data_IF_127468607338
#
_entry.id   IF_127468607338
#
_cell.length_a   1.000
_cell.length_b   1.000
_cell.length_c   1.000
_cell.angle_alpha   90.00
_cell.angle_beta   90.00
_cell.angle_gamma   90.00
#
_symmetry.space_group_name_H-M   'P 1'
#
loop_
_entity.id
_entity.type
_entity.pdbx_description
1 polymer ?
#
# COMPACT_ATOMS: atom_id res chain seq x y z
N UNK A 1 -2.65 -71.27 -5.90
CA UNK A 1 -3.92 -71.83 -5.55
C UNK A 1 -4.15 -70.06 -4.82
N UNK A 2 -4.96 -69.52 -5.30
CA UNK A 2 -5.71 -67.76 -5.23
C UNK A 2 -4.97 -67.30 -4.12
N UNK A 3 -5.12 -65.91 -4.58
CA UNK A 3 -5.32 -64.22 -4.51
C UNK A 3 -5.48 -63.64 -3.25
N UNK A 4 -4.58 -63.01 -2.82
CA UNK A 4 -5.11 -61.63 -2.10
C UNK A 4 -4.57 -60.32 -2.20
N UNK A 5 -5.13 -59.24 -3.32
CA UNK A 5 -4.40 -57.94 -3.37
C UNK A 5 -4.88 -57.39 -2.08
N UNK A 6 -3.84 -56.37 -1.70
CA UNK A 6 -3.94 -55.10 -1.73
C UNK A 6 -2.84 -54.39 -0.80
N UNK A 7 -2.56 -53.48 -1.90
CA UNK A 7 -1.45 -51.73 -1.28
C UNK A 7 0.06 -51.74 -0.56
N UNK A 8 0.61 -50.94 -1.49
CA UNK A 8 1.20 -49.55 -0.96
C UNK A 8 2.88 -49.36 -0.80
N UNK A 9 3.32 -48.99 -1.89
CA UNK A 9 4.77 -48.71 -2.23
C UNK A 9 5.23 -48.04 -1.42
N UNK A 10 6.58 -48.22 -0.85
CA UNK A 10 7.96 -47.89 -0.19
C UNK A 10 8.27 -46.45 -0.59
N UNK A 11 8.37 -45.67 0.44
CA UNK A 11 9.42 -44.45 -0.11
C UNK A 11 10.47 -44.86 -0.90
N UNK A 12 10.78 -43.61 -1.96
CA UNK A 12 11.88 -42.70 -2.21
C UNK A 12 11.73 -41.50 -2.60
N UNK A 13 12.07 -40.42 -1.43
CA UNK A 13 12.59 -39.00 -1.74
C UNK A 13 14.04 -38.99 -1.59
N UNK A 14 14.68 -39.09 -2.65
CA UNK A 14 16.27 -38.88 -2.76
C UNK A 14 16.65 -37.33 -2.22
N UNK A 15 17.56 -37.12 -1.22
CA UNK A 15 17.86 -36.33 -0.27
C UNK A 15 19.30 -35.55 -1.22
N UNK A 16 18.80 -34.61 -1.62
CA UNK A 16 19.65 -33.36 -2.14
C UNK A 16 19.99 -32.39 -0.64
N UNK A 17 20.70 -31.96 -0.28
CA UNK A 17 21.26 -31.57 0.97
C UNK A 17 22.20 -29.95 -0.03
N UNK A 18 21.46 -28.91 0.14
CA UNK A 18 22.22 -27.42 0.05
C UNK A 18 22.07 -26.51 0.94
N UNK A 19 22.87 -26.29 1.70
CA UNK A 19 22.96 -24.87 2.52
C UNK A 19 22.18 -24.22 3.51
N UNK A 20 22.51 -24.57 5.12
CA UNK A 20 22.86 -23.69 5.80
C UNK A 20 21.98 -21.94 5.70
N UNK A 21 21.13 -22.44 6.57
CA UNK A 21 20.45 -20.64 6.95
C UNK A 21 20.89 -20.49 8.25
N UNK A 22 21.91 -19.95 8.92
CA UNK A 22 22.08 -19.14 9.89
C UNK A 22 22.57 -17.75 9.27
N UNK A 23 21.37 -17.04 8.63
CA UNK A 23 21.02 -15.59 8.69
C UNK A 23 20.43 -14.60 10.45
N UNK A 24 20.77 -13.78 10.44
CA UNK A 24 20.51 -13.69 11.83
C UNK A 24 19.07 -13.46 11.96
N UNK A 25 18.17 -13.30 13.16
CA UNK A 25 16.74 -13.47 13.19
C UNK A 25 16.35 -11.84 12.72
N UNK A 26 15.41 -11.91 12.03
CA UNK A 26 14.75 -10.53 11.56
C UNK A 26 14.15 -10.83 12.85
N UNK A 27 13.98 -9.70 13.52
CA UNK A 27 13.21 -9.67 14.87
C UNK A 27 11.92 -9.49 14.01
N UNK A 28 11.01 -9.77 14.44
CA UNK A 28 9.82 -10.30 14.36
C UNK A 28 9.05 -8.97 15.41
N UNK A 29 9.06 -8.22 14.97
CA UNK A 29 8.05 -7.00 15.68
C UNK A 29 6.29 -7.69 15.15
N UNK A 30 5.86 -8.35 15.99
CA UNK A 30 4.78 -9.34 15.40
C UNK A 30 3.86 -8.07 16.60
N UNK A 31 2.68 -8.07 15.58
CA UNK A 31 1.49 -7.38 15.93
C UNK A 31 0.92 -6.89 16.85
N UNK A 32 1.49 -5.26 16.98
CA UNK A 32 1.27 -3.88 17.50
C UNK A 32 0.10 -3.63 16.91
N UNK A 33 -1.18 -3.22 17.18
CA UNK A 33 -2.37 -1.93 17.42
C UNK A 33 -1.63 -1.16 16.24
N UNK A 34 -2.07 -1.01 14.72
CA UNK A 34 -1.82 -0.41 13.92
C UNK A 34 -2.09 1.13 14.11
N UNK A 35 -3.25 1.33 15.31
CA UNK A 35 -3.57 2.46 15.71
C UNK A 35 -3.48 2.51 17.61
N UNK A 36 -2.84 3.97 17.94
CA UNK A 36 -3.24 3.47 19.51
C UNK A 36 -3.96 5.67 19.78
N UNK A 37 -4.79 5.28 20.67
CA UNK A 37 -5.47 7.01 21.11
C UNK A 37 -4.33 7.58 22.30
N UNK A 38 -3.95 8.81 21.38
CA UNK A 38 -3.43 9.50 22.57
C UNK A 38 -3.84 9.35 24.07
N UNK A 39 -2.45 8.86 24.96
CA UNK A 39 -2.22 8.43 26.06
C UNK A 39 -2.51 7.34 26.18
N UNK A 40 -2.47 6.24 25.35
CA UNK A 40 -2.54 4.76 25.70
C UNK A 40 -0.65 4.98 25.13
N UNK A 41 -0.73 3.87 25.54
CA UNK A 41 0.58 3.38 25.16
C UNK A 41 1.05 2.43 24.04
N UNK A 42 2.11 2.38 23.17
CA UNK A 42 2.36 1.46 22.02
C UNK A 42 3.27 0.57 22.65
N UNK A 43 3.45 -0.60 22.56
CA UNK A 43 3.92 -2.10 23.23
C UNK A 43 5.41 -2.06 22.25
N UNK A 44 6.13 -2.42 22.54
CA UNK A 44 7.82 -2.68 21.85
C UNK A 44 8.20 -3.80 22.55
N UNK A 45 8.44 -5.19 21.80
CA UNK A 45 9.08 -6.15 22.03
C UNK A 45 10.02 -6.46 21.28
N UNK A 46 11.55 -6.67 21.28
CA UNK A 46 12.91 -6.96 21.13
C UNK A 46 13.68 -7.47 21.59
N UNK A 47 13.93 -8.57 20.51
CA UNK A 47 15.12 -9.27 21.15
C UNK A 47 16.61 -9.38 21.77
N UNK A 48 17.01 -8.33 21.20
CA UNK A 48 17.79 -7.19 22.00
C UNK A 48 17.82 -6.02 22.70
N UNK A 49 19.18 -6.04 23.70
CA UNK A 49 18.66 -4.86 24.97
C UNK A 49 19.02 -3.20 23.91
N UNK A 50 18.56 -2.46 24.78
CA UNK A 50 18.78 -0.91 23.65
C UNK A 50 17.51 0.15 24.18
N UNK A 51 17.69 0.95 23.25
CA UNK A 51 16.33 2.11 23.10
C UNK A 51 15.09 1.82 22.37
N UNK A 52 13.96 1.78 22.35
CA UNK A 52 13.12 2.11 21.09
C UNK A 52 12.35 3.50 21.35
N UNK A 53 12.16 4.07 20.06
CA UNK A 53 12.29 5.22 19.73
C UNK A 53 10.17 5.60 19.14
N UNK A 54 9.42 6.06 19.38
CA UNK A 54 8.26 6.88 18.87
C UNK A 54 8.98 8.03 18.53
N UNK A 55 8.88 7.89 17.33
CA UNK A 55 9.12 9.33 15.87
C UNK A 55 7.92 9.40 15.17
N UNK A 56 7.72 10.66 14.62
CA UNK A 56 6.88 10.78 13.77
C UNK A 56 7.82 9.92 12.32
N UNK A 57 6.60 9.49 10.97
CA UNK A 57 7.71 8.40 9.99
C UNK A 57 7.81 9.31 8.93
N UNK A 58 8.20 11.07 8.95
CA UNK A 58 9.23 11.91 8.29
C UNK A 58 10.55 11.76 8.73
N UNK A 59 11.10 11.61 10.33
CA UNK A 59 12.17 11.32 10.71
C UNK A 59 12.93 10.08 9.94
N UNK A 60 14.25 10.42 9.67
CA UNK A 60 15.02 9.58 8.90
C UNK A 60 16.02 8.53 10.12
N UNK A 61 15.08 7.49 10.26
CA UNK A 61 15.38 6.74 11.18
C UNK A 61 16.81 5.79 11.02
N UNK A 62 17.62 6.07 9.90
CA UNK A 62 19.31 6.06 9.43
C UNK A 62 19.77 6.20 10.36
N UNK A 63 19.81 7.60 10.51
CA UNK A 63 20.30 8.90 11.45
C UNK A 63 19.58 8.82 12.78
N UNK A 64 20.51 8.18 13.70
CA UNK A 64 20.00 8.02 14.97
C UNK A 64 20.02 9.75 15.68
N UNK A 65 20.80 11.03 15.41
CA UNK A 65 20.94 11.90 16.10
C UNK A 65 19.44 12.71 15.93
N UNK A 66 18.59 12.44 13.91
CA UNK A 66 17.20 13.03 13.96
C UNK A 66 16.53 12.22 14.96
N UNK A 67 16.57 11.04 15.47
CA UNK A 67 15.84 10.59 15.88
C UNK A 67 15.81 10.50 17.79
N UNK A 68 17.49 11.42 18.25
CA UNK A 68 17.01 11.68 19.60
C UNK A 68 16.38 13.64 19.46
N UNK A 69 17.03 14.02 18.10
CA UNK A 69 16.27 15.26 18.19
C UNK A 69 14.95 15.59 17.79
N UNK A 70 14.04 14.46 17.36
CA UNK A 70 12.75 14.28 17.85
C UNK A 70 12.58 14.14 19.18
N UNK A 71 13.01 13.61 20.13
CA UNK A 71 12.47 13.35 21.57
C UNK A 71 12.68 14.19 21.82
N UNK A 72 13.96 15.27 22.01
CA UNK A 72 14.27 16.60 22.79
C UNK A 72 13.53 17.74 22.54
N UNK A 73 12.72 17.78 21.21
CA UNK A 73 12.05 18.81 20.78
C UNK A 73 9.86 18.35 21.19
N UNK A 74 10.20 16.98 21.71
CA UNK A 74 9.30 16.87 22.26
C UNK A 74 7.81 16.46 21.31
N UNK A 75 8.52 15.56 20.12
CA UNK A 75 7.72 15.30 19.17
C UNK A 75 7.55 13.96 18.61
N UNK A 76 8.55 13.05 19.94
CA UNK A 76 8.93 11.69 20.09
C UNK A 76 8.72 11.81 21.44
N UNK A 77 9.02 10.34 21.52
CA UNK A 77 9.27 9.35 22.80
C UNK A 77 10.13 8.53 22.54
N UNK A 78 10.59 8.03 24.27
CA UNK A 78 11.56 6.67 23.84
C UNK A 78 11.58 6.12 25.18
N UNK A 79 11.80 5.13 25.19
CA UNK A 79 11.98 4.01 26.37
C UNK A 79 13.27 2.60 26.20
N UNK A 80 13.76 2.54 27.47
CA UNK A 80 14.55 1.54 27.59
C UNK A 80 14.16 0.23 27.35
N UNK A 81 14.95 -0.51 26.29
CA UNK A 81 14.46 -1.73 25.83
C UNK A 81 14.98 -2.91 26.78
N UNK A 82 14.43 -3.80 27.54
CA UNK A 82 15.34 -5.68 27.98
C UNK A 82 14.98 -6.07 26.92
N UNK A 83 15.92 -6.84 26.44
CA UNK A 83 15.42 -8.24 25.12
C UNK A 83 14.71 -9.15 25.42
N UNK A 84 13.23 -9.52 25.42
CA UNK A 84 12.38 -10.56 25.24
C UNK A 84 11.29 -9.46 26.28
N UNK A 85 11.40 -8.36 26.87
CA UNK A 85 10.46 -7.85 27.34
C UNK A 85 9.80 -6.79 26.73
N UNK A 86 8.16 -6.93 26.78
CA UNK A 86 7.24 -5.87 26.60
C UNK A 86 7.45 -4.69 27.31
N UNK A 87 7.67 -3.86 26.53
CA UNK A 87 7.87 -1.87 26.99
C UNK A 87 6.96 -1.17 26.51
N UNK A 88 6.31 -0.64 27.24
CA UNK A 88 5.33 0.30 27.01
C UNK A 88 6.12 1.98 26.50
N UNK A 89 5.64 2.42 25.23
CA UNK A 89 6.02 3.92 25.36
C UNK A 89 4.38 5.18 25.17
N UNK A 90 4.29 5.59 26.36
CA UNK A 90 3.31 6.27 26.55
C UNK A 90 3.35 7.27 25.32
N UNK A 91 1.98 7.74 24.88
CA UNK A 91 1.68 8.61 23.61
C UNK A 91 0.99 9.74 24.61
N UNK A 92 1.22 10.31 25.09
CA UNK A 92 0.89 11.59 26.01
C UNK A 92 1.67 12.69 25.22
N UNK A 93 0.86 13.85 24.97
CA UNK A 93 1.20 14.81 23.98
C UNK A 93 1.80 15.28 22.71
N UNK A 94 1.56 13.67 22.21
CA UNK A 94 1.54 13.44 20.40
C UNK A 94 0.82 14.25 19.67
N UNK A 95 0.57 14.30 18.67
CA UNK A 95 -0.65 14.89 18.02
C UNK A 95 -0.99 13.26 17.02
N UNK A 96 -1.93 13.70 16.33
CA UNK A 96 -2.42 12.49 15.28
C UNK A 96 -1.75 12.72 14.26
N UNK A 97 -0.92 12.03 13.74
CA UNK A 97 -0.16 11.19 12.86
C UNK A 97 0.03 9.86 13.00
N UNK A 98 0.54 8.95 11.72
CA UNK A 98 1.91 7.79 11.86
C UNK A 98 3.08 8.29 12.49
N UNK A 99 3.23 7.54 13.09
CA UNK A 99 4.89 7.27 13.55
C UNK A 99 5.23 6.15 13.58
N UNK A 100 6.87 6.18 13.23
CA UNK A 100 7.62 5.15 13.45
C UNK A 100 8.25 4.26 14.87
N UNK A 101 7.85 3.06 14.86
CA UNK A 101 8.69 2.52 16.10
C UNK A 101 9.71 2.23 15.98
N UNK A 102 11.49 2.68 16.50
CA UNK A 102 12.33 2.31 15.60
C UNK A 102 13.23 1.58 17.07
N UNK A 103 13.91 0.83 17.41
CA UNK A 103 14.45 0.31 18.38
C UNK A 103 16.05 -0.13 17.24
N UNK A 104 16.77 0.86 18.42
CA UNK A 104 18.24 0.59 18.67
C UNK A 104 19.00 -0.30 19.40
N UNK A 105 20.29 -0.66 19.14
CA UNK A 105 21.10 -1.16 20.14
C UNK A 105 21.89 -0.14 20.64
N UNK A 106 22.60 -0.80 21.87
CA UNK A 106 23.84 0.24 22.23
C UNK A 106 24.74 0.67 21.17
N UNK A 107 25.05 0.34 20.41
CA UNK A 107 25.83 0.63 19.65
C UNK A 107 24.93 1.73 18.53
N UNK A 108 23.86 1.77 18.53
CA UNK A 108 23.27 3.12 17.96
C UNK A 108 23.26 2.17 16.59
N UNK A 109 22.52 1.36 16.18
CA UNK A 109 21.96 0.19 14.85
C UNK A 109 20.81 -0.01 15.14
N UNK A 110 20.35 0.65 14.02
CA UNK A 110 18.59 0.11 14.11
C UNK A 110 18.57 -1.36 13.49
N UNK A 111 17.63 -2.18 14.03
CA UNK A 111 17.92 -3.60 13.99
C UNK A 111 16.17 -4.23 13.87
N UNK A 112 15.56 -3.02 14.16
CA UNK A 112 13.50 -3.09 13.66
C UNK A 112 13.39 -1.84 13.52
N UNK A 113 11.99 -1.51 13.12
CA UNK A 113 10.77 -1.06 12.78
C UNK A 113 9.66 -0.93 12.69
N UNK A 114 8.35 -0.91 12.79
CA UNK A 114 7.53 -0.71 12.41
C UNK A 114 6.46 0.85 12.90
N UNK A 115 5.40 1.26 11.89
CA UNK A 115 4.48 2.08 12.05
C UNK A 115 3.15 1.50 12.82
N UNK A 116 2.96 2.46 13.67
CA UNK A 116 1.81 3.02 14.33
C UNK A 116 1.06 3.99 14.01
N UNK A 117 -0.16 4.26 14.23
CA UNK A 117 -0.83 5.60 14.31
C UNK A 117 -1.16 6.06 15.18
N UNK A 118 -1.23 7.29 16.19
CA UNK A 118 -1.14 7.80 16.93
C UNK A 118 -3.09 8.67 16.96
N UNK A 119 -4.33 8.61 17.50
CA UNK A 119 -4.95 8.59 17.14
C UNK A 119 -5.19 10.06 18.48
N UNK A 120 -6.03 10.78 18.18
CA UNK A 120 -6.73 12.15 18.82
C UNK A 120 -7.84 11.06 20.07
N UNK A 121 -8.28 11.86 20.76
CA UNK A 121 -9.11 11.35 22.17
C UNK A 121 -10.13 11.66 22.16
N UNK A 122 -10.95 11.59 23.05
CA UNK A 122 -12.26 12.05 23.19
C UNK A 122 -12.84 13.30 23.09
N UNK A 123 -11.57 14.21 23.73
CA UNK A 123 -11.47 15.57 23.72
C UNK A 123 -11.91 16.03 22.26
N UNK A 124 -11.94 15.44 21.07
CA UNK A 124 -11.62 16.08 20.03
C UNK A 124 -13.20 15.42 19.28
N UNK A 125 -13.60 15.92 18.46
CA UNK A 125 -15.12 15.83 17.45
C UNK A 125 -14.23 14.51 16.39
N UNK A 126 -15.49 13.49 16.61
CA UNK A 126 -15.21 12.86 15.47
C UNK A 126 -14.97 13.39 13.95
N UNK A 127 -13.90 13.14 13.43
CA UNK A 127 -13.46 13.44 11.83
C UNK A 127 -13.00 12.80 10.93
N UNK A 128 -13.87 12.67 9.81
CA UNK A 128 -12.86 12.40 8.47
C UNK A 128 -11.69 12.85 8.10
N UNK A 129 -10.47 12.09 7.91
CA UNK A 129 -9.37 12.54 7.75
C UNK A 129 -9.07 12.51 6.79
N UNK A 130 -8.73 11.14 5.76
CA UNK A 130 -8.19 10.96 4.83
C UNK A 130 -8.86 9.70 3.88
N UNK A 131 -9.38 10.02 2.48
CA UNK A 131 -10.00 9.01 2.18
C UNK A 131 -8.60 8.07 1.46
N UNK A 132 -8.56 7.00 1.54
CA UNK A 132 -7.40 5.93 0.54
C UNK A 132 -7.95 5.51 -0.51
N UNK A 133 -6.91 5.48 -1.52
CA UNK A 133 -7.34 4.46 -2.75
C UNK A 133 -5.86 3.80 -2.88
N UNK A 134 -6.02 2.52 -2.65
CA UNK A 134 -4.83 1.63 -3.08
C UNK A 134 -4.77 1.04 -4.44
N UNK A 135 -3.60 0.81 -5.26
CA UNK A 135 -3.40 -0.14 -6.22
C UNK A 135 -3.66 -1.22 -5.75
N UNK A 136 -4.13 -2.46 -7.06
CA UNK A 136 -4.82 -3.50 -6.97
C UNK A 136 -3.66 -4.33 -6.47
N UNK A 137 -3.98 -5.64 -5.26
CA UNK A 137 -3.15 -6.63 -4.70
C UNK A 137 -2.74 -7.50 -5.88
N UNK A 138 -2.06 -8.53 -5.67
CA UNK A 138 -1.92 -10.00 -6.25
C UNK A 138 -3.52 -10.22 -6.75
N UNK A 139 -4.38 -9.91 -6.29
CA UNK A 139 -5.91 -10.51 -6.57
C UNK A 139 -6.46 -9.66 -7.37
N UNK A 140 -5.98 -8.68 -8.80
CA UNK A 140 -6.30 -7.58 -9.09
C UNK A 140 -7.19 -6.56 -8.57
N UNK A 141 -7.63 -7.05 -6.92
CA UNK A 141 -8.56 -5.98 -6.70
C UNK A 141 -7.42 -4.57 -5.67
N UNK A 142 -8.34 -3.10 -6.47
CA UNK A 142 -8.53 -2.13 -5.65
C UNK A 142 -8.59 -2.33 -4.34
N UNK A 143 -8.21 -1.39 -3.69
CA UNK A 143 -9.19 -1.07 -1.94
C UNK A 143 -9.23 0.79 -1.62
N UNK A 144 -9.70 0.53 -1.32
CA UNK A 144 -10.35 1.83 -0.60
C UNK A 144 -10.61 1.91 0.93
N UNK A 145 -10.23 3.40 1.11
CA UNK A 145 -10.24 3.60 2.70
C UNK A 145 -11.34 4.66 2.98
N UNK A 146 -11.55 4.88 4.57
CA UNK A 146 -12.31 6.16 4.75
C UNK A 146 -11.27 5.95 6.11
N UNK A 147 -10.44 6.97 6.34
CA UNK A 147 -9.95 6.89 7.86
C UNK A 147 -10.28 7.83 8.60
N UNK A 148 -10.75 8.18 10.29
CA UNK A 148 -10.91 8.66 11.25
C UNK A 148 -9.92 8.93 11.88
N UNK A 149 -9.81 10.60 12.41
CA UNK A 149 -9.02 10.35 13.84
C UNK A 149 -9.12 9.77 14.97
N UNK A 150 -10.22 9.46 15.34
CA UNK A 150 -10.41 8.24 16.49
C UNK A 150 -10.80 7.22 15.93
N UNK A 151 -10.68 5.82 16.90
CA UNK A 151 -10.99 4.39 16.41
C UNK A 151 -12.58 4.27 16.83
N UNK A 152 -13.24 4.05 15.83
CA UNK A 152 -14.44 3.61 15.19
C UNK A 152 -14.55 1.94 15.50
N UNK A 153 -16.25 2.02 15.45
CA UNK A 153 -17.15 0.84 15.10
C UNK A 153 -17.90 0.80 14.58
N UNK A 154 -18.70 -0.11 13.76
CA UNK A 154 -19.92 -0.27 13.19
C UNK A 154 -21.00 0.77 14.20
N UNK A 155 -21.81 1.46 13.63
CA UNK A 155 -23.07 2.01 14.54
C UNK A 155 -23.94 1.19 15.16
N UNK A 156 -24.57 1.39 16.36
CA UNK A 156 -25.72 0.35 16.28
C UNK A 156 -26.84 -0.08 15.41
N UNK A 157 -27.07 -1.04 15.29
CA UNK A 157 -28.25 -1.50 14.03
C UNK A 157 -28.02 -1.14 13.00
N UNK A 158 -26.52 -0.24 12.19
CA UNK A 158 -26.08 0.19 10.90
C UNK A 158 -25.88 -0.83 10.65
N UNK A 159 -25.96 -1.41 8.82
CA UNK A 159 -25.11 -2.21 8.11
C UNK A 159 -24.03 -0.99 7.53
N UNK A 160 -22.65 -1.84 7.26
CA UNK A 160 -21.91 -0.80 7.08
C UNK A 160 -21.89 -0.95 4.96
N UNK A 161 -22.80 -2.45 4.62
CA UNK A 161 -22.91 -2.44 3.50
C UNK A 161 -23.95 -1.38 2.34
N UNK A 162 -25.04 -1.40 2.97
CA UNK A 162 -26.01 -0.63 3.08
C UNK A 162 -25.54 1.24 3.43
N UNK A 163 -24.62 1.36 3.88
CA UNK A 163 -24.37 2.52 4.71
C UNK A 163 -23.40 3.42 3.37
N UNK A 164 -21.84 2.14 3.03
CA UNK A 164 -21.26 2.69 1.95
C UNK A 164 -21.66 3.00 0.65
N UNK A 165 -21.95 3.81 -0.14
CA UNK A 165 -22.71 4.28 -1.57
C UNK A 165 -21.37 4.44 -2.67
N UNK A 166 -21.79 3.73 -4.00
CA UNK A 166 -21.10 4.22 -4.54
C UNK A 166 -21.52 4.47 -6.30
N UNK A 167 -21.12 5.81 -6.43
CA UNK A 167 -21.96 6.02 -7.79
C UNK A 167 -20.86 5.93 -8.96
N UNK A 168 -20.91 5.44 -10.37
CA UNK A 168 -20.43 5.26 -11.27
C UNK A 168 -20.93 6.10 -11.95
N UNK A 169 -19.99 6.67 -13.43
CA UNK A 169 -19.94 7.82 -14.18
C UNK A 169 -21.47 8.83 -14.37
N UNK A 170 -21.80 9.32 -12.85
CA UNK A 170 -22.76 10.43 -12.60
C UNK A 170 -23.86 9.67 -12.10
N UNK A 171 -24.15 8.37 -11.91
CA UNK A 171 -25.09 7.86 -11.78
C UNK A 171 -25.71 7.75 -10.39
N UNK A 172 -26.57 7.67 -9.59
CA UNK A 172 -26.90 7.66 -8.02
C UNK A 172 -26.14 6.93 -7.29
N UNK A 173 -25.59 7.44 -6.30
CA UNK A 173 -25.03 6.52 -5.03
C UNK A 173 -26.10 5.38 -4.78
N UNK A 174 -25.58 4.47 -4.84
CA UNK A 174 -26.38 3.34 -4.45
C UNK A 174 -25.20 2.31 -3.35
N UNK A 175 -25.97 1.25 -2.49
CA UNK A 175 -25.49 0.60 -1.67
C UNK A 175 -23.86 -0.43 -2.61
N UNK A 176 -23.03 -1.03 -1.80
CA UNK A 176 -22.02 -1.81 -2.40
C UNK A 176 -22.93 -3.08 -2.29
N UNK A 177 -22.23 -4.09 -3.63
CA UNK A 177 -22.81 -5.34 -4.32
C UNK A 177 -22.61 -5.97 -2.53
N UNK A 178 -23.42 -6.78 -2.35
CA UNK A 178 -23.43 -7.78 -1.36
C UNK A 178 -21.75 -9.12 -1.08
N UNK A 179 -21.25 -8.89 -2.22
CA UNK A 179 -20.25 -10.01 -2.43
C UNK A 179 -18.65 -8.57 -2.18
N UNK A 180 -19.21 -7.11 -1.78
CA UNK A 180 -18.07 -6.58 -1.74
C UNK A 180 -17.45 -6.39 -0.47
N UNK A 181 -15.92 -6.46 -0.14
CA UNK A 181 -15.47 -6.81 1.04
C UNK A 181 -15.78 -5.44 1.57
N UNK A 182 -16.48 -5.26 3.08
CA UNK A 182 -16.40 -3.99 3.85
C UNK A 182 -16.07 -4.97 5.48
N UNK A 183 -15.09 -4.53 5.67
CA UNK A 183 -14.97 -3.85 7.50
C UNK A 183 -14.49 -2.90 7.57
N UNK A 184 -14.06 -2.69 9.39
CA UNK A 184 -13.77 -2.02 10.27
C UNK A 184 -12.32 -2.33 11.09
N UNK A 185 -11.06 -1.44 10.57
CA UNK A 185 -9.98 -2.00 11.55
C UNK A 185 -9.32 -0.67 12.29
N UNK A 186 -8.80 -0.73 13.25
CA UNK A 186 -8.76 0.39 13.93
C UNK A 186 -10.26 1.69 13.41
N UNK A 187 -9.69 2.67 13.37
CA UNK A 187 -9.59 3.89 12.30
C UNK A 187 -9.96 4.09 10.99
N UNK A 188 -10.44 3.18 10.21
CA UNK A 188 -10.37 2.62 8.60
C UNK A 188 -11.93 2.12 8.76
N UNK A 189 -12.44 2.28 7.57
CA UNK A 189 -13.43 1.96 7.00
C UNK A 189 -12.94 1.03 5.77
N UNK A 190 -12.71 -0.43 5.98
CA UNK A 190 -12.02 -0.51 5.03
C UNK A 190 -12.90 -1.15 3.58
N UNK A 191 -12.75 -0.82 2.58
CA UNK A 191 -13.59 -1.31 1.48
C UNK A 191 -13.03 -1.77 0.16
N UNK A 192 -13.23 -3.18 -0.37
CA UNK A 192 -12.32 -4.09 -1.51
C UNK A 192 -13.54 -4.07 -2.26
N UNK A 193 -13.91 -3.88 -3.47
CA UNK A 193 -14.97 -4.34 -4.63
C UNK A 193 -14.63 -5.88 -5.16
N UNK A 194 -15.59 -6.84 -4.90
CA UNK A 194 -15.39 -8.12 -5.75
C UNK A 194 -14.89 -7.83 -7.41
N UNK A 195 -15.68 -6.79 -8.08
CA UNK A 195 -14.99 -6.32 -9.13
C UNK A 195 -14.07 -4.85 -9.53
N UNK A 196 -13.23 -4.72 -10.31
CA UNK A 196 -12.63 -2.81 -10.40
C UNK A 196 -13.96 -2.73 -11.23
N UNK A 197 -13.91 -1.59 -11.12
CA UNK A 197 -14.97 -0.68 -11.54
C UNK A 197 -14.13 0.09 -12.83
N UNK A 198 -13.00 -1.11 -13.78
CA UNK A 198 -12.07 -0.78 -14.63
C UNK A 198 -13.00 0.66 -15.61
N UNK A 199 -12.45 1.49 -16.25
CA UNK A 199 -13.08 2.66 -17.21
C UNK A 199 -13.67 3.65 -16.71
N UNK A 200 -14.34 3.28 -15.21
CA UNK A 200 -15.49 4.03 -14.95
C UNK A 200 -14.44 5.10 -13.92
N UNK A 201 -14.74 6.50 -14.08
CA UNK A 201 -14.99 7.14 -12.91
C UNK A 201 -15.98 6.77 -11.77
N UNK A 202 -15.62 6.54 -10.72
CA UNK A 202 -16.43 6.93 -9.25
C UNK A 202 -16.51 7.92 -8.34
N UNK A 203 -17.43 7.33 -7.40
CA UNK A 203 -17.81 8.22 -6.76
C UNK A 203 -17.99 7.76 -5.18
N UNK A 204 -17.22 7.77 -4.17
CA UNK A 204 -17.57 6.87 -2.92
C UNK A 204 -17.89 7.59 -1.55
N UNK A 205 -19.38 7.36 -1.00
CA UNK A 205 -20.12 7.97 -0.10
C UNK A 205 -20.30 7.45 1.58
N UNK A 206 -19.75 7.58 2.38
CA UNK A 206 -19.93 6.91 3.86
C UNK A 206 -21.33 8.08 4.23
N UNK A 207 -22.88 6.86 4.53
CA UNK A 207 -23.72 7.95 5.09
C UNK A 207 -23.17 8.22 6.43
N UNK A 208 -24.22 9.45 6.73
CA UNK A 208 -24.20 9.91 8.19
C UNK A 208 -24.45 9.14 9.30
N UNK A 209 -23.76 8.80 10.19
CA UNK A 209 -24.49 8.14 10.99
C UNK A 209 -24.01 6.70 11.09
N UNK A 210 -23.92 6.09 9.77
CA UNK A 210 -22.42 5.04 9.73
C UNK A 210 -21.77 4.18 10.64
N UNK A 211 -20.86 4.79 11.28
CA UNK A 211 -19.87 4.96 12.22
C UNK A 211 -19.98 5.46 13.31
N UNK A 212 -19.67 4.84 14.32
CA UNK A 212 -19.32 5.65 15.48
C UNK A 212 -17.98 5.35 16.46
N UNK A 213 -17.43 6.36 17.26
CA UNK A 213 -16.29 6.53 17.80
C UNK A 213 -16.56 5.31 19.13
N UNK A 214 -15.70 4.30 19.10
CA UNK A 214 -15.37 3.13 20.44
C UNK A 214 -15.70 3.77 21.81
N UNK A 215 -14.98 4.98 21.86
CA UNK A 215 -15.14 5.50 23.45
C UNK A 215 -16.82 6.07 23.69
N UNK A 216 -17.02 7.34 22.92
CA UNK A 216 -17.74 8.16 23.29
C UNK A 216 -19.19 7.52 22.38
N UNK A 217 -19.11 7.04 21.77
CA UNK A 217 -20.18 6.58 20.37
C UNK A 217 -20.88 7.85 20.26
N UNK A 218 -19.88 8.47 19.18
CA UNK A 218 -19.98 9.77 18.79
C UNK A 218 -20.15 9.21 17.16
N UNK A 219 -20.78 9.53 16.38
CA UNK A 219 -21.43 9.18 15.13
C UNK A 219 -20.75 10.25 13.82
N UNK A 220 -20.10 9.47 13.02
CA UNK A 220 -19.74 10.40 11.71
C UNK A 220 -20.71 11.14 11.09
N UNK A 221 -20.42 12.60 10.81
CA UNK A 221 -20.84 13.06 9.21
C UNK A 221 -20.70 12.42 7.89
N UNK A 222 -21.68 12.57 6.98
CA UNK A 222 -21.62 12.19 5.55
C UNK A 222 -20.23 12.82 5.42
N UNK A 223 -19.22 11.87 4.60
CA UNK A 223 -18.53 12.29 3.71
C UNK A 223 -18.22 11.40 2.36
N UNK A 224 -17.98 12.21 1.67
CA UNK A 224 -18.51 12.06 -0.23
C UNK A 224 -16.49 12.02 -0.84
N UNK A 225 -16.33 11.66 -1.79
CA UNK A 225 -15.36 11.65 -2.66
C UNK A 225 -15.68 11.75 -4.34
N UNK A 226 -15.36 12.19 -4.59
CA UNK A 226 -15.80 12.38 -6.04
C UNK A 226 -14.53 12.10 -6.90
N UNK A 227 -15.27 11.73 -8.10
CA UNK A 227 -14.50 11.44 -9.78
C UNK A 227 -12.74 11.02 -9.69
N UNK A 228 -13.01 9.63 -8.82
CA UNK A 228 -12.19 8.69 -8.62
C UNK A 228 -11.78 8.31 -9.75
N UNK A 229 -10.53 7.75 -10.16
CA UNK A 229 -10.58 6.49 -11.47
C UNK A 229 -9.64 5.36 -11.21
N UNK A 230 -10.01 4.36 -11.84
CA UNK A 230 -9.28 3.18 -11.46
C UNK A 230 -7.65 3.46 -11.78
N UNK A 231 -6.84 2.90 -11.12
CA UNK A 231 -5.48 2.70 -11.70
C UNK A 231 -5.35 1.96 -12.85
N UNK A 232 -4.56 3.07 -13.63
CA UNK A 232 -4.07 2.29 -14.82
C UNK A 232 -2.83 0.88 -14.92
N UNK A 233 -3.53 -0.31 -15.31
CA UNK A 233 -3.05 -1.73 -15.59
C UNK A 233 -2.00 -1.78 -16.65
N UNK A 234 -1.14 -2.15 -16.58
CA UNK A 234 -0.30 -2.10 -17.45
C UNK A 234 0.52 -3.16 -17.33
N UNK A 235 0.27 -4.42 -17.95
CA UNK A 235 1.24 -5.68 -18.09
C UNK A 235 2.05 -5.23 -19.20
N UNK A 236 3.28 -6.62 -19.02
CA UNK A 236 4.50 -6.29 -19.72
C UNK A 236 4.65 -7.41 -20.19
N UNK A 237 4.67 -7.95 -21.40
CA UNK A 237 4.48 -9.82 -21.67
C UNK A 237 5.48 -10.93 -21.03
N UNK A 238 6.63 -9.78 -20.81
CA UNK A 238 8.18 -10.53 -20.39
C UNK A 238 8.28 -10.29 -19.10
N UNK A 239 7.38 -9.98 -18.32
CA UNK A 239 7.30 -9.86 -16.31
C UNK A 239 8.19 -9.89 -16.10
N UNK A 240 9.09 -9.21 -15.72
CA UNK A 240 10.11 -8.42 -14.80
C UNK A 240 10.39 -7.31 -14.60
N UNK A 241 10.34 -6.53 -13.28
CA UNK A 241 9.90 -4.82 -13.43
C UNK A 241 11.11 -4.46 -13.94
N UNK A 242 12.02 -5.00 -14.89
CA UNK A 242 13.26 -4.37 -15.59
C UNK A 242 13.23 -5.61 -16.94
N UNK A 243 13.15 -5.28 -17.77
CA UNK A 243 13.20 -5.88 -18.78
C UNK A 243 14.85 -5.21 -19.79
N UNK A 244 15.50 -6.21 -19.80
CA UNK A 244 16.74 -6.02 -21.20
C UNK A 244 16.20 -6.13 -22.29
N UNK A 245 15.96 -5.53 -23.23
CA UNK A 245 15.68 -5.70 -24.42
C UNK A 245 16.93 -5.35 -25.63
N UNK A 246 17.16 -6.24 -26.65
CA UNK A 246 18.11 -5.75 -27.64
C UNK A 246 17.40 -4.63 -28.37
N UNK A 247 18.77 -3.86 -28.80
CA UNK A 247 17.64 -2.73 -29.78
C UNK A 247 17.42 -2.68 -30.84
N UNK A 248 16.26 -2.30 -31.12
CA UNK A 248 15.61 -2.35 -32.08
C UNK A 248 14.29 -3.67 -32.14
N UNK A 249 14.46 -4.56 -30.68
CA UNK A 249 13.27 -5.31 -30.66
C UNK A 249 12.12 -5.00 -30.08
N UNK A 250 10.93 -5.17 -30.07
CA UNK A 250 9.63 -4.48 -29.69
C UNK A 250 9.35 -5.02 -28.34
N UNK A 251 9.13 -4.33 -27.53
CA UNK A 251 8.43 -4.31 -26.10
C UNK A 251 7.10 -4.75 -26.64
N UNK A 252 6.35 -5.89 -26.07
CA UNK A 252 4.85 -6.60 -26.16
C UNK A 252 4.55 -5.94 -24.58
N UNK A 253 3.17 -5.22 -24.69
CA UNK A 253 2.66 -5.38 -23.50
C UNK A 253 0.82 -4.52 -23.82
N UNK A 254 0.17 -4.63 -22.77
CA UNK A 254 -1.35 -4.76 -22.23
C UNK A 254 -1.72 -3.37 -21.91
N UNK A 255 -2.80 -2.64 -21.81
CA UNK A 255 -3.20 -1.75 -20.87
C UNK A 255 -4.33 -1.85 -20.77
N UNK A 256 -5.22 -1.49 -19.25
CA UNK A 256 -6.91 -1.98 -18.91
C UNK A 256 -7.09 -0.57 -19.60
N UNK A 257 -6.67 0.19 -20.12
CA UNK A 257 -7.63 1.14 -20.72
C UNK A 257 -7.31 2.52 -21.84
N UNK A 258 -7.63 2.79 -22.45
CA UNK A 258 -7.10 3.56 -23.81
C UNK A 258 -5.76 4.85 -22.88
N UNK A 259 -4.82 5.12 -23.66
CA UNK A 259 -3.34 5.55 -22.77
C UNK A 259 -2.59 5.86 -23.93
N UNK A 260 -1.51 6.79 -23.85
CA UNK A 260 -0.30 6.87 -24.49
C UNK A 260 0.79 6.07 -23.58
N UNK A 261 1.37 5.19 -23.81
CA UNK A 261 2.81 4.97 -23.23
C UNK A 261 3.98 5.50 -24.04
N UNK A 262 4.49 5.71 -23.01
CA UNK A 262 5.85 6.15 -23.55
C UNK A 262 7.09 5.26 -23.42
N UNK A 263 8.49 4.50 -24.31
CA UNK A 263 8.87 3.89 -23.89
C UNK A 263 9.97 5.23 -23.18
N UNK A 264 10.88 5.32 -22.22
CA UNK A 264 11.78 6.50 -22.00
C UNK A 264 12.83 5.92 -20.58
N UNK A 265 14.12 6.73 -20.73
CA UNK A 265 15.16 5.96 -19.69
C UNK A 265 14.63 6.05 -18.54
N UNK A 266 15.42 5.02 -18.13
CA UNK A 266 14.98 4.82 -16.18
C UNK A 266 14.77 6.64 -15.74
N UNK A 267 16.12 7.31 -15.43
CA UNK A 267 16.18 8.57 -15.01
C UNK A 267 15.26 9.51 -15.21
N UNK A 268 14.44 8.92 -16.37
CA UNK A 268 13.47 10.29 -17.67
C UNK A 268 12.38 10.63 -16.85
N UNK A 269 12.16 11.44 -15.58
CA UNK A 269 10.65 11.85 -15.33
C UNK A 269 10.21 13.38 -15.76
N UNK A 270 8.97 13.38 -15.80
CA UNK A 270 8.50 14.26 -16.62
C UNK A 270 6.82 14.49 -17.23
N UNK A 271 6.21 14.92 -17.20
CA UNK A 271 5.15 15.56 -18.24
C UNK A 271 4.86 14.67 -19.69
N UNK A 272 3.68 15.15 -20.10
CA UNK A 272 3.69 14.45 -21.13
C UNK A 272 4.08 14.99 -22.44
N UNK A 273 4.24 16.90 -22.24
CA UNK A 273 4.92 17.79 -23.23
C UNK A 273 6.09 17.09 -23.26
N UNK A 274 7.21 17.03 -22.18
CA UNK A 274 8.27 16.67 -22.03
C UNK A 274 8.69 15.10 -22.65
N UNK A 275 7.90 14.25 -22.67
CA UNK A 275 8.02 12.64 -22.85
C UNK A 275 8.22 13.06 -24.58
N UNK A 276 7.06 13.99 -25.34
CA UNK A 276 6.55 14.06 -26.33
C UNK A 276 7.94 14.58 -27.22
N UNK A 277 8.37 15.80 -26.48
CA UNK A 277 9.33 16.02 -26.49
C UNK A 277 10.72 15.27 -27.22
N UNK A 278 10.92 14.25 -26.30
CA UNK A 278 12.00 12.96 -26.50
C UNK A 278 11.68 12.09 -27.29
N UNK A 279 10.27 11.93 -27.98
CA UNK A 279 9.96 11.34 -28.80
C UNK A 279 10.26 12.20 -30.07
N UNK A 280 9.93 13.70 -30.47
CA UNK A 280 10.53 14.31 -31.39
C UNK A 280 12.14 14.58 -31.36
N UNK A 281 13.01 14.51 -30.64
CA UNK A 281 14.70 14.38 -30.23
C UNK A 281 14.42 13.28 -30.68
N UNK A 282 14.38 11.85 -30.78
CA UNK A 282 14.52 10.28 -31.03
C UNK A 282 15.49 9.58 -29.86
N UNK A 283 14.76 10.53 -28.86
CA UNK A 283 15.32 9.95 -27.46
C UNK A 283 14.25 8.94 -26.53
N UNK A 284 12.67 8.69 -27.23
CA UNK A 284 11.94 7.66 -26.50
C UNK A 284 11.24 7.51 -27.70
N UNK A 285 9.80 6.49 -27.33
CA UNK A 285 9.15 5.95 -28.55
C UNK A 285 8.19 6.03 -27.62
N UNK A 286 6.91 6.41 -28.24
CA UNK A 286 5.54 6.39 -28.00
C UNK A 286 4.67 5.63 -29.26
N UNK A 287 3.59 5.14 -28.13
CA UNK A 287 2.53 4.19 -28.98
C UNK A 287 0.91 4.42 -27.75
N UNK A 288 0.63 5.60 -28.74
CA UNK A 288 -1.08 5.77 -28.03
C UNK A 288 -1.55 4.35 -28.56
N UNK A 289 -2.41 4.12 -27.61
CA UNK A 289 -3.06 2.42 -27.36
C UNK A 289 -5.01 3.09 -27.79
N UNK A 290 -5.58 3.17 -28.32
CA UNK A 290 -6.96 3.10 -28.78
C UNK A 290 -7.79 2.10 -28.49
N UNK A 291 -9.08 2.75 -28.02
CA UNK A 291 -10.66 1.57 -27.70
C UNK A 291 -10.47 0.31 -28.48
N UNK A 292 -9.67 0.53 -29.48
CA UNK A 292 -9.84 -0.83 -30.80
C UNK A 292 -8.47 -2.03 -29.67
N UNK A 293 -7.79 -1.37 -29.09
CA UNK A 293 -6.34 -1.66 -28.66
C UNK A 293 -6.37 -1.94 -27.43
N UNK A 294 -7.21 -1.45 -26.70
CA UNK A 294 -7.40 -1.69 -25.03
C UNK A 294 -7.45 -3.42 -24.58
N UNK A 295 -6.49 -3.44 -23.63
CA UNK A 295 -7.04 -5.38 -23.14
C UNK A 295 -6.33 -6.49 -24.03
N UNK A 296 -5.53 -5.68 -25.12
CA UNK A 296 -4.71 -7.05 -26.34
C UNK A 296 -3.39 -6.38 -25.68
N UNK A 297 -2.52 -7.35 -26.37
CA UNK A 297 -1.03 -6.84 -26.39
C UNK A 297 -0.95 -6.42 -27.52
N UNK A 298 -0.31 -5.01 -27.54
CA UNK A 298 0.27 -4.22 -28.55
C UNK A 298 2.02 -3.96 -28.38
N UNK A 299 2.32 -3.33 -29.44
CA UNK A 299 3.65 -3.59 -29.29
C UNK A 299 4.39 -2.13 -29.75
N UNK A 300 5.56 -1.40 -28.62
CA UNK A 300 6.14 -0.23 -28.86
C UNK A 300 7.70 -1.00 -29.09
N UNK A 301 8.06 0.18 -30.08
CA UNK A 301 9.53 -0.27 -30.71
C UNK A 301 10.41 0.30 -30.27
N UNK A 302 11.67 -0.44 -29.35
CA UNK A 302 12.61 0.02 -29.08
C UNK A 302 13.56 0.69 -30.61
N UNK A 303 13.70 0.40 -31.37
CA UNK A 303 14.12 1.24 -33.08
C UNK A 303 14.82 2.64 -32.82
N UNK A 304 13.82 3.59 -31.95
CA UNK A 304 14.29 4.57 -31.80
C UNK A 304 15.56 5.12 -31.66
N UNK A 305 16.10 3.90 -30.07
CA UNK A 305 17.09 4.62 -29.21
C UNK A 305 18.52 3.98 -29.32
N UNK A 306 19.06 3.45 -30.54
CA UNK A 306 20.26 2.90 -30.66
C UNK A 306 20.68 2.67 -31.64
N UNK A 307 21.59 3.34 -32.28
CA UNK A 307 22.81 2.98 -32.90
C UNK A 307 23.73 2.94 -31.90
N UNK A 308 23.95 1.54 -31.29
CA UNK A 308 24.64 0.55 -30.95
C UNK A 308 25.33 0.87 -29.31
N UNK A 309 24.30 0.95 -28.26
CA UNK A 309 23.99 0.51 -26.86
C UNK A 309 23.29 -0.08 -26.57
N UNK A 310 22.87 -0.69 -25.50
CA UNK A 310 22.83 -1.58 -23.95
C UNK A 310 21.95 -0.11 -22.91
N UNK A 311 20.77 0.53 -22.98
CA UNK A 311 19.87 1.34 -21.84
C UNK A 311 18.85 0.53 -21.13
N UNK A 312 18.85 0.73 -19.92
CA UNK A 312 18.16 0.81 -19.04
C UNK A 312 16.54 1.13 -19.19
N UNK A 313 15.29 0.81 -19.35
CA UNK A 313 14.57 1.03 -19.75
C UNK A 313 13.00 1.48 -18.97
N UNK A 314 12.30 2.01 -18.93
CA UNK A 314 11.04 2.00 -18.11
C UNK A 314 10.01 2.02 -18.91
N UNK A 315 8.78 2.00 -18.95
CA UNK A 315 7.48 2.27 -19.58
C UNK A 315 7.00 3.35 -18.44
N UNK A 316 6.52 4.42 -19.07
CA UNK A 316 5.79 5.71 -18.26
C UNK A 316 4.65 5.35 -19.03
N UNK A 317 3.29 5.35 -18.54
CA UNK A 317 2.16 5.74 -18.95
C UNK A 317 1.85 6.90 -18.59
N UNK A 318 0.88 7.66 -19.83
CA UNK A 318 0.01 9.07 -19.52
C UNK A 318 -1.24 8.91 -19.57
N UNK A 319 -2.61 8.81 -18.74
CA UNK A 319 -3.57 8.72 -19.17
C UNK A 319 -4.13 9.87 -20.54
N UNK A 320 -4.67 9.63 -21.48
CA UNK A 320 -5.26 10.01 -22.62
C UNK A 320 -6.77 11.05 -21.83
N UNK A 321 -6.41 12.19 -22.05
CA UNK A 321 -7.53 13.00 -21.37
C UNK A 321 -8.62 12.82 -22.40
#
# INVERSE_FOLDING_TARGET
MKDNWRTWLSSLLVSSLLFTMAAPAHAAMNDSKTAVTVGEAVYVTSPREGTAYLVPHKVDISKLEMVKIAVESGIGKKAEVTAGQPIGIATDGLKFDTYLVAAFDHEGQPFGNSKVTVLEDASKPLMHRVFGHQQADESGRESFTFAFNRKIQPASGVSLHNSVLVATYGDVFKPLSSNDEIYIKDNYVFIKPEKAYLDKSFDFKLAAGSVETVDTQERNREVVFYQMKHYLELEVADSASFVTVKAGTAISFKVSREATVYLVTRNMAGSQDEFDRQVQNGWASKKVVGTDEVGRMVQISTRAWLQGNIAWIRLAVMLSW
#
